data_IF_689577433036
#
_entry.id   IF_689577433036
#
_cell.length_a   1.000
_cell.length_b   1.000
_cell.length_c   1.000
_cell.angle_alpha   90.00
_cell.angle_beta   90.00
_cell.angle_gamma   90.00
#
_symmetry.space_group_name_H-M   'P 1'
#
loop_
_entity.id
_entity.type
_entity.pdbx_description
1 polymer ?
#
# COMPACT_ATOMS: atom_id res chain seq x y z
N UNK A 1 -17.68 11.19 0.26
CA UNK A 1 -17.67 11.33 -1.19
C UNK A 1 -16.27 10.08 -1.75
N UNK A 2 -16.55 9.01 -2.31
CA UNK A 2 -15.82 8.17 -2.13
C UNK A 2 -14.43 8.24 -3.56
N UNK A 3 -13.24 7.93 -3.13
CA UNK A 3 -12.60 8.71 -4.29
C UNK A 3 -11.81 9.56 -3.74
N UNK A 4 -12.25 10.93 -2.95
CA UNK A 4 -11.66 12.17 -2.82
C UNK A 4 -10.65 12.00 -1.89
N UNK A 5 -9.85 11.01 -1.00
CA UNK A 5 -8.86 10.67 -0.64
C UNK A 5 -8.11 10.43 -1.29
N UNK A 6 -7.93 9.17 -2.35
CA UNK A 6 -7.41 8.60 -3.36
C UNK A 6 -7.00 10.12 -4.48
N UNK A 7 -8.13 10.53 -4.90
CA UNK A 7 -7.46 11.83 -6.00
C UNK A 7 -6.41 13.00 -5.49
N UNK A 8 -7.10 13.48 -4.27
CA UNK A 8 -6.55 14.44 -3.41
C UNK A 8 -4.69 13.78 -3.06
N UNK A 9 -4.85 13.09 -2.52
CA UNK A 9 -3.07 12.33 -1.88
C UNK A 9 -2.37 12.28 -3.10
N UNK A 10 -3.42 11.60 -4.52
CA UNK A 10 -2.60 11.22 -6.03
C UNK A 10 -2.02 12.80 -6.56
N UNK A 11 -3.14 13.69 -6.64
CA UNK A 11 -2.57 14.70 -6.94
C UNK A 11 -1.30 15.44 -6.23
N UNK A 12 -1.52 15.30 -4.70
CA UNK A 12 -0.17 16.11 -3.39
C UNK A 12 1.39 14.95 -4.50
N UNK A 13 1.14 13.82 -4.70
CA UNK A 13 1.75 12.77 -5.04
C UNK A 13 2.39 13.44 -6.19
N UNK A 14 2.06 13.34 -6.46
CA UNK A 14 2.16 14.24 -8.53
C UNK A 14 2.88 15.42 -8.47
N UNK A 15 1.85 16.07 -8.26
CA UNK A 15 2.67 18.16 -7.91
C UNK A 15 4.31 17.46 -7.28
N UNK A 16 4.40 16.95 -5.57
CA UNK A 16 5.68 16.37 -5.11
C UNK A 16 6.91 15.99 -6.56
N UNK A 17 6.37 14.96 -7.09
CA UNK A 17 7.40 13.94 -8.11
C UNK A 17 7.65 14.82 -9.17
N UNK A 18 6.91 15.37 -9.76
CA UNK A 18 6.64 16.65 -11.17
C UNK A 18 7.84 18.02 -10.59
N UNK A 19 7.96 18.62 -9.30
CA UNK A 19 8.85 19.31 -8.79
C UNK A 19 9.86 19.62 -8.32
N UNK A 20 9.58 18.08 -7.36
CA UNK A 20 10.71 18.76 -6.32
C UNK A 20 11.54 17.24 -6.69
N UNK A 21 11.67 16.12 -7.55
CA UNK A 21 12.41 15.17 -7.69
C UNK A 21 13.12 15.30 -8.87
N UNK A 22 14.30 15.84 -8.64
CA UNK A 22 15.18 15.74 -9.97
C UNK A 22 14.96 14.91 -11.63
N UNK A 23 15.13 15.32 -12.39
CA UNK A 23 15.07 14.80 -13.63
C UNK A 23 16.00 13.83 -13.85
N UNK A 24 17.06 13.67 -12.65
CA UNK A 24 18.11 12.71 -13.21
C UNK A 24 17.65 11.38 -12.70
N UNK A 25 16.79 11.46 -11.69
CA UNK A 25 16.37 9.92 -11.47
C UNK A 25 15.44 9.15 -12.97
N UNK A 26 16.01 8.00 -12.45
CA UNK A 26 15.42 6.92 -13.26
C UNK A 26 14.30 6.39 -12.98
N UNK A 27 13.07 6.17 -13.88
CA UNK A 27 11.69 6.10 -13.46
C UNK A 27 11.01 7.00 -12.92
N UNK A 28 11.04 8.48 -12.92
CA UNK A 28 10.28 9.49 -12.81
C UNK A 28 9.37 9.47 -13.85
N UNK A 29 9.43 9.29 -14.89
CA UNK A 29 8.12 9.57 -16.21
C UNK A 29 7.19 8.25 -16.06
N UNK A 30 8.20 7.19 -16.38
CA UNK A 30 7.27 5.74 -15.85
C UNK A 30 6.17 5.87 -14.62
N UNK A 31 6.71 6.11 -13.31
CA UNK A 31 5.83 6.46 -11.82
C UNK A 31 4.77 7.49 -12.27
N UNK A 32 4.87 8.83 -12.81
CA UNK A 32 3.61 9.90 -13.32
C UNK A 32 3.10 9.35 -14.40
N UNK A 33 3.45 8.74 -15.35
CA UNK A 33 2.15 7.88 -16.31
C UNK A 33 1.34 6.90 -15.42
N UNK A 34 1.95 6.11 -14.88
CA UNK A 34 1.60 5.13 -14.62
C UNK A 34 0.14 5.39 -13.40
N UNK A 35 0.46 6.62 -12.32
CA UNK A 35 0.04 7.12 -11.53
C UNK A 35 -1.31 7.96 -11.98
N UNK A 36 -0.80 8.52 -13.31
CA UNK A 36 -2.04 9.61 -14.02
C UNK A 36 -3.07 8.39 -14.53
N UNK A 37 -2.40 7.25 -15.37
CA UNK A 37 -3.29 5.94 -16.20
C UNK A 37 -4.27 5.53 -14.99
N UNK A 38 -3.77 5.08 -13.21
CA UNK A 38 -4.57 4.88 -12.69
C UNK A 38 -5.62 6.00 -12.21
N UNK A 39 -5.53 7.15 -11.88
CA UNK A 39 -6.94 7.93 -11.65
C UNK A 39 -7.47 8.13 -12.89
N UNK A 40 -6.98 7.96 -14.45
CA UNK A 40 -7.91 8.24 -15.15
C UNK A 40 -8.85 6.90 -15.44
N UNK A 41 -8.38 5.97 -14.81
CA UNK A 41 -8.61 4.81 -14.89
C UNK A 41 -10.08 4.15 -14.24
N UNK A 42 -9.50 4.96 -13.11
CA UNK A 42 -10.23 4.71 -12.04
C UNK A 42 -11.85 5.17 -12.10
N UNK A 43 -12.39 6.20 -13.19
CA UNK A 43 -13.09 6.31 -13.89
C UNK A 43 -14.26 5.66 -14.36
N UNK A 44 -13.42 4.55 -14.90
CA UNK A 44 -13.96 3.21 -16.00
C UNK A 44 -14.49 2.01 -15.21
N UNK A 45 -16.09 1.87 -15.62
CA UNK A 45 -15.66 0.96 -14.86
C UNK A 45 -16.28 -0.62 -15.82
N UNK A 46 -15.89 -1.60 -15.52
CA UNK A 46 -16.18 -2.75 -16.38
C UNK A 46 -17.32 -3.42 -15.97
N UNK A 47 -18.53 -3.43 -16.79
CA UNK A 47 -19.50 -4.43 -16.13
C UNK A 47 -19.18 -5.42 -16.76
N UNK A 48 -18.94 -6.45 -15.81
CA UNK A 48 -19.34 -8.24 -16.43
C UNK A 48 -20.48 -8.63 -15.70
N UNK A 49 -21.16 -9.90 -16.10
CA UNK A 49 -22.40 -10.64 -16.04
C UNK A 49 -22.14 -11.00 -14.62
N UNK A 50 -21.17 -11.29 -13.68
CA UNK A 50 -20.88 -11.65 -12.23
C UNK A 50 -20.32 -10.91 -11.61
N UNK A 51 -19.59 -9.91 -11.74
CA UNK A 51 -18.61 -8.96 -11.23
C UNK A 51 -18.56 -7.81 -12.00
N UNK A 52 -18.89 -6.94 -11.25
CA UNK A 52 -18.61 -5.46 -11.95
C UNK A 52 -17.30 -4.98 -11.38
N UNK A 53 -16.01 -4.78 -12.19
CA UNK A 53 -14.98 -4.29 -11.58
C UNK A 53 -14.36 -2.41 -12.18
N UNK A 54 -14.03 -1.78 -11.05
CA UNK A 54 -12.78 -0.49 -11.74
C UNK A 54 -11.84 -1.14 -13.18
N UNK A 55 -11.81 -0.65 -14.16
CA UNK A 55 -10.65 -0.76 -15.00
C UNK A 55 -9.08 -0.13 -14.26
N UNK A 56 -9.14 0.30 -13.29
CA UNK A 56 -7.72 0.57 -12.89
C UNK A 56 -7.58 -0.34 -11.95
N UNK A 57 -8.28 -1.49 -11.72
CA UNK A 57 -7.80 -2.51 -10.62
C UNK A 57 -6.65 -3.61 -11.84
N UNK A 58 -7.45 -3.72 -12.76
CA UNK A 58 -6.64 -4.93 -13.70
C UNK A 58 -5.54 -4.11 -14.38
N UNK A 59 -5.47 -2.89 -14.55
CA UNK A 59 -4.35 -2.22 -14.72
C UNK A 59 -3.08 -1.93 -13.63
N UNK A 60 -3.53 -1.78 -12.62
CA UNK A 60 -2.62 -1.63 -11.46
C UNK A 60 -1.53 -3.09 -11.29
N UNK A 61 -3.00 -4.82 -11.79
CA UNK A 61 -2.39 -5.84 -11.44
C UNK A 61 -1.33 -5.89 -12.48
N UNK A 62 -1.39 -5.88 -13.64
CA UNK A 62 -0.74 -5.96 -15.21
C UNK A 62 0.80 -5.00 -14.33
N UNK A 63 0.56 -4.17 -14.18
CA UNK A 63 1.73 -2.94 -13.51
C UNK A 63 2.74 -3.79 -12.58
N UNK A 64 1.40 -4.59 -11.51
CA UNK A 64 2.85 -5.01 -10.41
C UNK A 64 3.52 -6.54 -10.76
N UNK A 65 2.94 -7.15 -12.26
CA UNK A 65 2.92 -8.42 -12.71
C UNK A 65 4.33 -8.73 -13.44
N UNK A 66 4.41 -7.05 -13.75
CA UNK A 66 5.76 -6.62 -14.64
C UNK A 66 7.31 -6.14 -13.56
N UNK A 67 6.90 -5.20 -13.00
CA UNK A 67 7.66 -5.29 -11.34
C UNK A 67 8.54 -6.48 -10.98
N UNK A 68 7.18 -7.56 -10.57
CA UNK A 68 7.60 -8.73 -10.12
C UNK A 68 8.90 -9.71 -11.16
N UNK A 69 8.95 -9.58 -12.32
CA UNK A 69 9.55 -10.55 -13.31
C UNK A 69 10.73 -10.64 -12.88
N UNK A 70 11.56 -9.64 -12.46
CA UNK A 70 12.99 -9.71 -12.11
C UNK A 70 13.48 -10.18 -10.78
N UNK A 71 12.28 -10.49 -9.73
CA UNK A 71 12.38 -11.64 -8.31
C UNK A 71 12.84 -12.54 -8.38
N UNK A 72 13.19 -13.34 -7.85
CA UNK A 72 14.26 -14.79 -7.77
C UNK A 72 12.83 -15.73 -7.25
N UNK A 73 12.94 -16.67 -7.75
CA UNK A 73 11.41 -17.23 -7.27
C UNK A 73 11.46 -18.07 -5.73
N UNK A 74 12.56 -17.48 -4.69
CA UNK A 74 12.42 -18.01 -3.36
C UNK A 74 11.56 -17.14 -2.95
N UNK A 75 12.39 -15.65 -2.89
CA UNK A 75 11.47 -14.41 -2.92
C UNK A 75 10.19 -14.55 -3.40
N UNK A 76 10.10 -14.82 -4.78
CA UNK A 76 8.57 -14.82 -5.21
C UNK A 76 7.70 -15.56 -4.43
N UNK A 77 8.05 -17.00 -3.65
CA UNK A 77 7.13 -17.70 -2.81
C UNK A 77 6.73 -16.94 -1.34
N UNK A 78 7.70 -16.12 -1.12
CA UNK A 78 7.13 -15.18 0.32
C UNK A 78 6.70 -14.66 -0.04
N UNK A 79 6.83 -13.73 -1.17
CA UNK A 79 5.72 -12.62 -1.54
C UNK A 79 3.85 -13.02 -1.80
N UNK A 80 4.49 -14.14 -2.25
CA UNK A 80 3.08 -14.99 -2.96
C UNK A 80 2.20 -15.21 -1.40
N UNK A 81 3.29 -15.62 -0.33
CA UNK A 81 2.55 -16.42 0.74
C UNK A 81 1.83 -14.80 1.96
N UNK A 82 2.87 -14.15 2.00
CA UNK A 82 2.78 -13.05 2.38
C UNK A 82 1.54 -12.06 1.96
N UNK A 83 1.11 -11.89 0.70
CA UNK A 83 0.20 -11.97 -0.41
C UNK A 83 -1.37 -12.54 0.22
N UNK A 84 -1.37 -13.68 0.05
CA UNK A 84 -2.23 -14.34 0.68
C UNK A 84 -2.78 -14.31 2.23
N UNK A 85 -1.51 -14.14 2.97
CA UNK A 85 -2.06 -13.69 4.41
C UNK A 85 -2.59 -12.44 4.31
N UNK A 86 -2.42 -11.74 3.83
CA UNK A 86 -2.94 -9.81 3.78
C UNK A 86 -4.33 -10.30 2.65
N UNK A 87 -4.16 -10.63 1.95
CA UNK A 87 -5.62 -10.97 1.09
C UNK A 87 -6.71 -11.35 2.27
N UNK A 88 -6.21 -12.91 3.32
CA UNK A 88 -7.49 -13.39 4.08
C UNK A 88 -7.83 -12.51 4.77
N UNK A 89 -6.82 -11.32 5.94
CA UNK A 89 -6.78 -10.54 6.31
C UNK A 89 -7.60 -9.25 5.94
N UNK A 90 -7.72 -8.98 5.11
CA UNK A 90 -8.76 -7.95 4.50
C UNK A 90 -10.03 -8.44 3.77
N UNK A 91 -10.06 -9.63 3.74
CA UNK A 91 -11.47 -10.32 3.30
C UNK A 91 -12.51 -10.41 4.54
N UNK A 92 -11.46 -11.01 4.99
CA UNK A 92 -11.98 -11.46 7.06
C UNK A 92 -12.55 -9.91 7.90
N UNK A 93 -11.82 -9.04 7.40
CA UNK A 93 -11.59 -7.54 8.27
C UNK A 93 -13.07 -6.84 6.96
N UNK A 94 -13.32 -7.13 6.16
CA UNK A 94 -14.52 -6.64 4.86
C UNK A 94 -15.60 -7.00 5.55
N UNK A 95 -15.65 -8.66 6.01
CA UNK A 95 -16.69 -9.44 6.05
C UNK A 95 -17.10 -9.36 7.60
N UNK A 96 -16.05 -8.57 8.41
CA UNK A 96 -16.01 -8.82 10.13
C UNK A 96 -17.20 -7.25 10.24
N UNK A 97 -16.30 -6.06 9.26
CA UNK A 97 -16.86 -4.87 8.95
C UNK A 97 -18.98 -4.67 9.15
N UNK A 98 -19.29 -5.88 8.10
CA UNK A 98 -20.56 -5.92 7.66
C UNK A 98 -21.23 -7.11 8.56
N UNK A 99 -20.70 -7.24 9.37
CA UNK A 99 -21.42 -8.41 10.24
C UNK A 99 -21.61 -7.65 11.50
N UNK A 100 -20.59 -6.85 12.18
CA UNK A 100 -20.20 -6.28 13.09
C UNK A 100 -20.25 -4.83 13.11
N UNK A 101 -21.48 -3.71 14.14
CA UNK A 101 -21.34 -2.88 14.00
C UNK A 101 -19.80 -2.14 14.52
N UNK A 102 -18.76 -1.84 13.99
CA UNK A 102 -17.33 -1.51 14.55
C UNK A 102 -17.66 0.23 14.37
N UNK A 103 -18.33 0.08 13.31
CA UNK A 103 -18.56 1.89 13.03
C UNK A 103 -18.92 2.43 14.08
N UNK A 104 -19.35 1.79 15.40
CA UNK A 104 -19.76 2.89 16.70
C UNK A 104 -18.40 3.21 17.46
N UNK A 105 -17.25 2.88 17.16
CA UNK A 105 -15.91 3.08 17.93
C UNK A 105 -15.13 3.64 16.80
N UNK A 106 -14.96 4.11 15.36
CA UNK A 106 -14.11 4.30 14.66
C UNK A 106 -14.75 3.39 13.28
N UNK A 107 -14.02 5.21 12.10
CA UNK A 107 -14.62 4.51 10.69
C UNK A 107 -13.54 3.61 10.43
N UNK A 108 -14.43 2.18 9.48
CA UNK A 108 -13.38 1.05 9.33
C UNK A 108 -12.24 1.39 8.41
N UNK A 109 -12.19 2.42 7.75
CA UNK A 109 -11.25 2.35 6.91
C UNK A 109 -9.77 2.91 7.20
N UNK A 110 -10.04 3.60 8.75
CA UNK A 110 -8.91 3.70 9.67
C UNK A 110 -8.15 2.39 10.58
N UNK A 111 -9.29 1.61 10.62
CA UNK A 111 -9.05 0.31 11.56
C UNK A 111 -8.51 -0.43 10.51
N UNK A 112 -9.07 -0.56 9.35
CA UNK A 112 -8.45 -1.57 8.27
C UNK A 112 -6.95 -0.95 8.00
N UNK A 113 -6.86 0.31 7.87
CA UNK A 113 -5.30 0.88 7.79
C UNK A 113 -4.58 0.80 9.07
N UNK A 114 -4.56 0.47 10.10
CA UNK A 114 -4.05 0.13 10.80
C UNK A 114 -3.23 -0.95 11.23
N UNK A 115 -4.72 -2.07 10.91
CA UNK A 115 -4.42 -3.57 11.00
C UNK A 115 -3.73 -4.37 9.88
N UNK A 116 -4.03 -3.67 8.68
CA UNK A 116 -3.27 -4.17 7.64
C UNK A 116 -2.03 -3.83 7.84
N UNK A 117 -1.06 -2.30 8.32
CA UNK A 117 -0.14 -2.20 8.31
C UNK A 117 0.87 -2.47 9.48
N UNK A 118 -0.01 -2.86 10.71
CA UNK A 118 0.80 -3.27 11.51
C UNK A 118 1.31 -5.05 11.16
N UNK A 119 0.16 -6.26 10.20
CA UNK A 119 0.55 -7.16 9.88
C UNK A 119 1.64 -6.88 9.08
N UNK A 120 1.48 -6.07 8.25
CA UNK A 120 2.91 -6.22 7.15
C UNK A 120 3.88 -5.96 7.51
N UNK A 121 4.20 -5.43 8.18
CA UNK A 121 5.75 -4.86 9.49
C UNK A 121 5.78 -6.26 10.05
N UNK A 122 4.83 -6.72 10.77
CA UNK A 122 5.76 -8.16 11.05
C UNK A 122 5.95 -9.15 9.71
N UNK A 123 5.53 -9.33 9.03
CA UNK A 123 5.80 -10.38 8.14
C UNK A 123 6.62 -9.52 6.85
N UNK A 124 7.12 -8.58 6.86
CA UNK A 124 8.63 -8.12 5.81
C UNK A 124 9.53 -6.57 6.29
N UNK A 125 10.88 -7.27 6.68
CA UNK A 125 11.21 -6.16 6.96
C UNK A 125 11.59 -5.44 5.54
N UNK A 126 11.38 -5.55 4.27
CA UNK A 126 11.69 -4.85 3.07
C UNK A 126 10.87 -3.93 3.12
N UNK A 127 10.82 -2.56 3.04
CA UNK A 127 9.29 -1.62 2.50
C UNK A 127 9.31 -1.60 1.14
N UNK A 128 10.23 -2.04 0.42
CA UNK A 128 9.69 -2.37 -1.28
C UNK A 128 8.41 -3.30 -1.08
N UNK A 129 8.78 -4.50 -0.88
CA UNK A 129 7.77 -5.80 -0.88
C UNK A 129 6.86 -5.59 0.21
N UNK A 130 6.75 -4.83 1.33
CA UNK A 130 5.84 -4.35 1.88
C UNK A 130 4.67 -3.81 1.10
N UNK A 131 5.13 -3.02 0.59
CA UNK A 131 4.14 -2.16 -0.50
C UNK A 131 3.63 -2.83 -1.53
N UNK A 132 4.45 -3.85 -2.17
CA UNK A 132 3.98 -4.92 -3.17
C UNK A 132 2.90 -5.82 -2.77
N UNK A 133 3.47 -6.39 -1.43
CA UNK A 133 2.47 -7.58 -1.08
C UNK A 133 0.86 -6.60 -0.34
N UNK A 134 1.05 -5.43 0.02
CA UNK A 134 -0.33 -4.68 0.59
C UNK A 134 -0.89 -4.52 -0.50
N UNK A 135 -0.21 -4.05 -2.15
CA UNK A 135 -1.13 -3.70 -3.33
C UNK A 135 -2.05 -5.32 -3.56
N UNK A 136 -1.56 -5.86 -3.80
CA UNK A 136 -2.27 -6.85 -4.12
C UNK A 136 -2.67 -8.00 -3.05
N UNK A 137 -2.12 -8.13 -2.01
CA UNK A 137 -3.33 -8.81 -1.59
C UNK A 137 -4.83 -7.96 -1.10
N UNK A 138 -4.66 -6.81 -0.87
CA UNK A 138 -5.83 -5.54 -0.95
C UNK A 138 -6.68 -5.51 -2.48
N UNK A 139 -5.68 -5.82 -3.21
CA UNK A 139 -6.59 -6.21 -4.88
C UNK A 139 -7.37 -7.47 -4.89
N UNK A 140 -6.78 -8.50 -4.13
CA UNK A 140 -7.02 -10.48 -4.19
C UNK A 140 -7.73 -10.69 -2.99
N UNK A 141 -7.94 -9.29 -2.41
CA UNK A 141 -9.05 -9.86 -1.11
C UNK A 141 -10.09 -9.16 -1.22
N UNK A 142 -9.94 -8.07 -1.65
CA UNK A 142 -11.53 -7.79 -2.94
C UNK A 142 -12.62 -8.00 -3.53
N UNK A 143 -11.50 -8.72 -4.68
CA UNK A 143 -11.75 -9.92 -5.17
C UNK A 143 -13.03 -10.74 -5.02
N UNK A 144 -12.39 -11.54 -4.01
CA UNK A 144 -12.37 -12.55 -3.01
C UNK A 144 -13.50 -12.27 -2.47
N UNK A 145 -13.69 -10.35 -1.33
CA UNK A 145 -15.18 -10.76 -1.25
C UNK A 145 -16.05 -10.30 -1.85
N UNK A 146 -15.83 -9.12 -2.92
CA UNK A 146 -17.05 -9.07 -3.86
C UNK A 146 -17.58 -10.42 -4.61
N UNK A 147 -16.65 -11.50 -4.88
CA UNK A 147 -17.22 -12.81 -5.12
C UNK A 147 -18.17 -12.96 -4.88
N UNK A 148 -17.82 -13.43 -3.00
CA UNK A 148 -18.31 -13.85 -1.58
C UNK A 148 -19.67 -13.14 -1.67
N UNK A 149 -19.93 -12.08 -1.52
CA UNK A 149 -20.64 -10.95 -2.05
C UNK A 149 -22.09 -11.04 -3.11
N UNK A 150 -21.57 -11.37 -4.23
CA UNK A 150 -22.17 -11.96 -5.63
C UNK A 150 -22.71 -13.36 -5.28
N UNK A 151 -21.95 -14.53 -4.84
CA UNK A 151 -22.73 -15.46 -4.63
C UNK A 151 -23.83 -15.33 -3.37
N UNK A 152 -23.91 -14.57 -2.37
CA UNK A 152 -25.42 -14.21 -1.44
C UNK A 152 -26.29 -12.85 -2.14
N UNK A 153 -26.21 -12.69 -3.58
CA UNK A 153 -27.04 -11.56 -4.06
C UNK A 153 -26.84 -10.81 -4.05
N UNK A 154 -25.88 -9.81 -3.22
CA UNK A 154 -25.25 -8.98 -3.19
C UNK A 154 -24.87 -7.87 -4.06
N UNK A 155 -25.29 -7.16 -4.28
CA UNK A 155 -24.27 -6.24 -5.28
C UNK A 155 -23.18 -5.14 -5.03
N UNK A 156 -21.95 -5.63 -5.34
CA UNK A 156 -20.36 -5.06 -4.84
C UNK A 156 -19.82 -4.48 -6.05
N UNK A 157 -18.82 -3.82 -6.43
CA UNK A 157 -18.54 -3.37 -7.21
C UNK A 157 -17.03 -3.74 -6.81
N UNK A 158 -16.51 -4.62 -6.84
CA UNK A 158 -14.93 -4.86 -6.53
C UNK A 158 -14.06 -3.42 -7.40
N UNK A 159 -12.96 -3.13 -6.16
CA UNK A 159 -11.74 -2.04 -6.75
C UNK A 159 -12.52 -0.97 -6.86
N UNK A 160 -13.84 -0.64 -6.24
CA UNK A 160 -14.47 1.14 -6.43
C UNK A 160 -13.35 2.15 -6.37
N UNK A 161 -14.43 3.25 -5.88
CA UNK A 161 -13.26 4.18 -5.27
C UNK A 161 -13.37 4.34 -3.95
N UNK A 162 -14.11 3.47 -3.28
CA UNK A 162 -13.52 3.58 -1.40
C UNK A 162 -12.89 2.36 -1.30
N UNK A 163 -12.42 1.04 -2.36
CA UNK A 163 -10.69 0.73 -2.37
C UNK A 163 -9.82 1.38 -2.49
N UNK A 164 -9.84 2.18 -3.70
CA UNK A 164 -8.82 3.33 -3.72
C UNK A 164 -8.44 4.27 -2.95
N UNK A 165 -9.54 4.72 -1.86
CA UNK A 165 -9.38 5.90 -0.68
C UNK A 165 -8.52 5.12 0.51
N UNK A 166 -8.96 3.63 0.26
CA UNK A 166 -8.20 2.77 1.73
C UNK A 166 -7.04 2.25 1.57
N UNK A 167 -6.52 1.92 -0.11
CA UNK A 167 -5.20 1.82 -0.51
C UNK A 167 -4.25 2.58 -0.09
N UNK A 168 -4.99 3.92 -0.91
CA UNK A 168 -3.61 4.88 -0.73
C UNK A 168 -3.71 5.31 1.28
N UNK A 169 -4.51 4.95 1.65
CA UNK A 169 -4.72 5.38 3.40
C UNK A 169 -3.46 4.21 3.81
N UNK A 170 -3.47 3.28 3.08
CA UNK A 170 -2.60 1.77 3.85
C UNK A 170 -1.13 2.22 3.45
N UNK A 171 -0.58 2.82 2.22
CA UNK A 171 0.18 2.82 1.69
C UNK A 171 0.99 3.86 2.43
N UNK A 172 0.24 5.13 2.63
CA UNK A 172 0.35 6.24 3.19
C UNK A 172 0.92 6.35 4.22
N UNK A 173 -0.49 5.45 5.33
CA UNK A 173 1.07 4.60 6.13
C UNK A 173 2.12 4.55 6.49
N UNK A 174 2.04 3.16 5.35
CA UNK A 174 3.66 2.32 5.05
C UNK A 174 4.35 3.64 5.08
N UNK A 175 4.66 3.88 4.09
CA UNK A 175 5.63 5.46 3.77
C UNK A 175 5.88 6.18 4.61
N UNK A 176 4.82 6.23 5.46
CA UNK A 176 5.26 7.16 6.47
C UNK A 176 6.05 6.73 7.55
N UNK A 177 5.60 5.53 7.62
CA UNK A 177 6.34 4.51 8.46
C UNK A 177 7.56 4.52 8.18
N UNK A 178 8.16 3.92 7.12
CA UNK A 178 9.24 4.05 6.13
C UNK A 178 10.01 5.46 6.45
N UNK A 179 9.45 6.35 6.15
CA UNK A 179 10.08 8.12 6.72
C UNK A 179 11.06 8.20 8.82
N UNK A 180 10.06 7.83 9.13
CA UNK A 180 10.00 7.60 10.69
C UNK A 180 11.74 6.58 10.85
N UNK A 181 11.11 5.64 10.29
CA UNK A 181 12.60 4.62 10.75
C UNK A 181 13.80 5.00 9.88
N UNK A 182 13.76 5.74 8.75
CA UNK A 182 15.12 6.56 8.18
C UNK A 182 15.25 7.88 9.02
N UNK A 183 14.64 8.42 9.75
CA UNK A 183 14.64 9.22 10.62
C UNK A 183 15.23 8.93 11.96
N UNK A 184 14.83 7.55 12.49
CA UNK A 184 14.99 7.23 13.68
C UNK A 184 17.18 6.53 13.26
N UNK A 185 17.17 5.63 12.05
CA UNK A 185 18.29 5.17 11.79
C UNK A 185 19.62 6.53 11.73
N UNK A 186 18.93 7.98 11.31
CA UNK A 186 19.76 8.96 10.87
C UNK A 186 20.03 9.48 12.07
N UNK A 187 19.61 9.85 13.35
CA UNK A 187 19.63 10.13 14.68
C UNK A 187 20.41 9.17 15.92
N UNK A 188 20.22 7.87 15.56
CA UNK A 188 20.81 6.57 15.86
C UNK A 188 22.70 6.74 15.58
N UNK A 189 22.73 6.81 14.26
CA UNK A 189 23.96 7.04 13.73
C UNK A 189 24.56 8.56 14.04
N UNK A 190 23.97 9.77 14.32
CA UNK A 190 24.79 10.74 14.95
C UNK A 190 24.48 10.60 16.52
N UNK A 191 23.77 9.81 17.37
CA UNK A 191 24.10 9.34 18.92
C UNK A 191 25.78 8.64 18.65
N UNK A 192 25.23 7.75 17.80
CA UNK A 192 26.74 6.95 18.46
C UNK A 192 28.00 7.60 17.72
N UNK A 193 28.05 8.52 16.53
CA UNK A 193 29.36 8.94 15.92
C UNK A 193 29.90 10.48 17.49
N UNK A 194 28.82 11.01 17.71
CA UNK A 194 29.58 11.71 18.95
C UNK A 194 29.87 11.04 19.65
N UNK A 195 29.45 10.18 20.75
CA UNK A 195 29.84 9.22 21.60
C UNK A 195 30.84 8.55 21.42
N UNK A 196 31.41 7.72 19.96
CA UNK A 196 32.91 7.53 20.02
C UNK A 196 34.18 8.91 19.91
N UNK A 197 33.93 10.27 18.82
CA UNK A 197 34.24 11.37 19.17
C UNK A 197 35.02 11.57 20.96
N UNK A 198 33.56 11.11 22.02
CA UNK A 198 34.35 11.97 22.84
C UNK A 198 35.06 10.49 23.62
N UNK A 199 34.64 9.31 23.65
CA UNK A 199 35.91 8.20 24.02
C UNK A 199 37.46 8.54 23.38
N UNK A 200 37.32 8.61 21.89
CA UNK A 200 38.63 9.50 21.44
C UNK A 200 39.75 10.73 22.29
N UNK A 201 38.72 11.59 22.77
CA UNK A 201 39.11 12.73 23.17
C UNK A 201 39.57 12.18 24.65
N UNK A 202 39.22 11.55 25.32
CA UNK A 202 39.35 11.01 26.77
C UNK A 202 40.60 9.96 26.48
N UNK A 203 40.99 9.71 25.99
CA UNK A 203 41.98 8.43 25.65
C UNK A 203 43.35 9.30 24.70
N UNK A 204 43.09 10.55 24.63
CA UNK A 204 44.09 11.20 24.08
C UNK A 204 44.77 12.09 25.64
N UNK A 205 44.04 12.63 26.24
CA UNK A 205 44.29 13.23 27.61
C UNK A 205 44.83 12.91 28.57
N UNK A 206 45.22 11.08 28.28
CA UNK A 206 45.88 10.58 29.39
C UNK A 206 47.38 10.06 29.03
#
# INVERSE_FOLDING_TARGET
>A
MDGIIFYWISWIVWVIVMYFIPKTVPFRFDFLFHLLAVMVLAGYKLEAPLVSVHLSGPYLFFILCVYIRKISIIKMMELISGSLIITLAYASFQLFSLLDPIWLIMKPSYLLCIFLNYLILLLFKNWKHRLFVLLIGMMMGDIIYSGLLAYHSLPYVALAYAWHDNAVLVLGANILWRMLELVGQYIYLISQSRFLSKQGKENFNQ
#
